data_IF_050839410429
#
_entry.id   IF_050839410429
#
_cell.length_a   1.000
_cell.length_b   1.000
_cell.length_c   1.000
_cell.angle_alpha   90.00
_cell.angle_beta   90.00
_cell.angle_gamma   90.00
#
_symmetry.space_group_name_H-M   'P 1'
#
loop_
_entity.id
_entity.type
_entity.pdbx_description
1 polymer ?
#
# COMPACT_ATOMS: atom_id res chain seq x y z
N UNK A 1 18.65 8.56 -11.68
CA UNK A 1 17.30 8.58 -11.01
C UNK A 1 17.46 8.21 -10.21
N UNK A 2 16.58 8.60 -9.36
CA UNK A 2 16.15 7.65 -8.01
C UNK A 2 14.95 6.66 -8.68
N UNK A 3 15.14 5.70 -8.02
CA UNK A 3 13.83 4.98 -8.69
C UNK A 3 12.38 5.59 -8.44
N UNK A 4 11.35 5.06 -9.56
CA UNK A 4 10.04 5.65 -8.77
C UNK A 4 9.37 4.25 -7.64
N UNK A 5 8.95 5.52 -6.63
CA UNK A 5 8.41 4.14 -4.91
C UNK A 5 7.34 4.27 -5.38
N UNK A 6 7.01 2.77 -5.49
CA UNK A 6 5.60 2.34 -5.65
C UNK A 6 4.96 1.32 -4.53
N UNK A 7 3.89 1.82 -3.73
CA UNK A 7 3.04 1.35 -2.45
C UNK A 7 2.37 0.54 -3.13
N UNK A 8 1.92 -0.66 -2.43
CA UNK A 8 0.65 -1.37 -2.97
C UNK A 8 0.06 -1.32 -1.32
N UNK A 9 -1.08 -1.07 -0.92
CA UNK A 9 -1.48 -1.35 0.14
C UNK A 9 -2.76 -2.13 -0.03
N UNK A 10 -3.19 -2.88 0.64
CA UNK A 10 -4.09 -3.49 1.20
C UNK A 10 -4.64 -5.10 2.18
N UNK A 11 -5.75 -5.88 1.53
CA UNK A 11 -5.53 -6.58 2.80
C UNK A 11 -5.03 -8.19 2.48
N UNK A 12 -6.06 -8.85 2.96
CA UNK A 12 -5.82 -10.24 2.47
C UNK A 12 -5.44 -10.91 1.17
N UNK A 13 -5.74 -10.04 -0.31
CA UNK A 13 -5.54 -10.38 -1.01
C UNK A 13 -3.51 -10.10 -1.43
N UNK A 14 -3.79 -8.89 -1.24
CA UNK A 14 -1.96 -7.89 -0.93
C UNK A 14 -1.30 -8.43 -0.34
N UNK A 15 -1.68 -8.78 1.14
CA UNK A 15 -0.65 -9.94 1.80
C UNK A 15 -0.14 -11.17 0.76
N UNK A 16 -1.50 -11.99 0.30
CA UNK A 16 -0.81 -13.34 0.10
C UNK A 16 -0.06 -13.15 -1.29
N UNK A 17 -0.29 -11.71 -2.26
CA UNK A 17 0.60 -11.31 -3.01
C UNK A 17 2.13 -11.26 -2.97
N UNK A 18 2.61 -10.59 -1.70
CA UNK A 18 3.51 -10.36 -1.31
C UNK A 18 4.03 -11.48 -1.29
N UNK A 19 3.49 -12.76 -0.02
CA UNK A 19 3.86 -13.49 0.37
C UNK A 19 4.18 -14.81 -0.70
N UNK A 20 3.33 -14.57 -2.14
CA UNK A 20 3.41 -14.89 -3.38
C UNK A 20 5.11 -14.50 -4.38
N UNK A 21 5.28 -13.25 -4.03
CA UNK A 21 6.36 -12.15 -4.84
C UNK A 21 7.47 -12.70 -4.30
N UNK A 22 7.49 -13.03 -2.95
CA UNK A 22 8.68 -13.57 -2.16
C UNK A 22 9.44 -15.00 -2.14
N UNK A 23 8.35 -15.76 -3.20
CA UNK A 23 8.94 -17.14 -3.72
C UNK A 23 9.92 -17.29 -4.52
N UNK A 24 10.27 -15.99 -5.29
CA UNK A 24 11.06 -15.94 -6.44
C UNK A 24 12.19 -14.34 -6.56
N UNK A 25 13.46 -14.44 -6.53
CA UNK A 25 14.07 -13.01 -6.71
C UNK A 25 13.42 -12.77 -7.49
N UNK A 26 12.87 -13.02 -9.24
CA UNK A 26 12.93 -12.07 -9.68
C UNK A 26 11.23 -11.36 -9.74
N UNK A 27 10.40 -12.40 -8.27
CA UNK A 27 9.08 -11.72 -8.31
C UNK A 27 9.02 -10.22 -7.55
N UNK A 28 9.86 -10.37 -6.69
CA UNK A 28 9.94 -9.66 -5.48
C UNK A 28 9.47 -7.83 -5.76
N UNK A 29 9.82 -7.48 -6.87
CA UNK A 29 9.39 -6.22 -7.20
C UNK A 29 8.82 -6.17 -8.26
N UNK A 30 7.62 -7.51 -8.72
CA UNK A 30 6.53 -7.42 -9.80
C UNK A 30 7.33 -7.39 -11.00
N UNK A 31 8.39 -8.29 -10.66
CA UNK A 31 9.37 -8.31 -12.45
C UNK A 31 9.78 -6.70 -12.73
N UNK A 32 9.68 -5.31 -11.90
CA UNK A 32 10.06 -4.39 -12.76
C UNK A 32 10.97 -3.91 -12.14
N UNK A 33 12.10 -3.13 -12.98
CA UNK A 33 13.35 -3.32 -13.26
C UNK A 33 13.79 -2.12 -12.27
N UNK A 34 14.68 -2.90 -10.74
CA UNK A 34 15.28 -2.26 -9.78
C UNK A 34 15.86 -0.90 -10.07
N UNK A 35 16.47 -0.63 -10.96
CA UNK A 35 16.83 0.49 -11.71
C UNK A 35 15.59 1.64 -11.94
N UNK A 36 14.61 1.67 -12.24
CA UNK A 36 13.18 2.25 -12.62
C UNK A 36 12.51 2.52 -11.18
N UNK A 37 12.32 1.26 -10.64
CA UNK A 37 11.07 1.25 -9.73
C UNK A 37 11.82 0.37 -8.19
N UNK A 38 11.12 0.58 -7.35
CA UNK A 38 11.05 0.24 -5.94
C UNK A 38 9.69 -0.17 -5.43
N UNK A 39 9.32 -1.62 -5.33
CA UNK A 39 7.57 -2.01 -4.83
C UNK A 39 7.69 -2.09 -3.52
N UNK A 40 6.86 -1.11 -2.65
CA UNK A 40 6.94 -1.55 -1.31
C UNK A 40 5.45 -1.95 -1.01
N UNK A 41 5.21 -3.65 -0.73
CA UNK A 41 4.04 -3.90 -0.10
C UNK A 41 3.58 -3.86 1.60
N UNK A 42 2.40 -3.01 1.38
CA UNK A 42 1.91 -2.85 2.86
C UNK A 42 0.55 -3.57 2.97
N UNK A 43 0.37 -4.77 3.91
CA UNK A 43 -0.49 -6.12 3.88
C UNK A 43 -1.38 -6.07 4.73
N UNK A 44 -2.14 -6.38 5.76
CA UNK A 44 -2.57 -7.10 6.85
C UNK A 44 -4.25 -7.60 6.68
N UNK A 45 -4.35 -8.45 7.03
CA UNK A 45 -5.56 -9.74 6.94
C UNK A 45 -6.36 -9.20 7.54
N UNK A 46 -7.60 -9.01 7.29
CA UNK A 46 -9.08 -8.38 7.74
C UNK A 46 -8.84 -7.11 8.13
N UNK A 47 -7.75 -6.46 7.39
CA UNK A 47 -7.96 -4.57 7.19
C UNK A 47 -8.80 -4.54 6.55
N UNK A 48 -9.89 -3.46 7.35
CA UNK A 48 -10.94 -2.16 6.76
C UNK A 48 -10.03 -0.57 6.35
N UNK A 49 -10.23 -0.32 5.92
CA UNK A 49 -10.20 0.68 5.51
C UNK A 49 -10.73 2.10 6.66
N UNK A 50 -11.91 1.52 7.75
CA UNK A 50 -11.80 2.25 9.35
C UNK A 50 -10.81 1.77 10.28
N UNK A 51 -10.07 0.66 9.96
CA UNK A 51 -9.18 0.17 10.72
C UNK A 51 -7.76 0.88 10.42
N UNK A 52 -7.44 1.08 8.97
CA UNK A 52 -6.20 1.82 8.07
C UNK A 52 -6.23 3.03 8.44
N UNK A 53 -7.45 3.57 8.76
CA UNK A 53 -7.57 5.34 8.71
C UNK A 53 -7.01 5.71 10.34
N UNK A 54 -7.18 4.36 11.19
CA UNK A 54 -7.02 4.87 12.70
C UNK A 54 -5.22 4.12 12.66
N UNK A 55 -4.90 3.40 12.33
CA UNK A 55 -3.40 2.55 12.72
C UNK A 55 -2.35 3.59 11.80
N UNK A 56 -1.76 4.63 12.61
CA UNK A 56 -0.68 5.64 12.00
C UNK A 56 0.55 4.87 11.87
N UNK A 57 0.69 4.08 12.61
CA UNK A 57 2.12 3.21 12.29
C UNK A 57 1.44 2.73 10.98
N UNK A 58 0.69 2.02 10.35
CA UNK A 58 0.52 1.45 8.48
C UNK A 58 0.83 2.67 7.99
N UNK A 59 0.09 3.74 8.11
CA UNK A 59 0.11 4.82 7.60
C UNK A 59 1.39 5.73 7.39
N UNK A 60 2.48 5.83 8.47
CA UNK A 60 3.91 5.91 8.12
C UNK A 60 4.95 5.69 7.81
N UNK A 61 5.14 6.16 6.26
CA UNK A 61 6.20 5.81 5.43
C UNK A 61 7.69 6.51 5.39
N UNK A 62 8.18 5.74 5.80
CA UNK A 62 9.57 6.47 5.85
C UNK A 62 10.22 7.02 4.77
N UNK A 63 9.84 6.72 3.66
CA UNK A 63 10.33 7.21 2.11
C UNK A 63 8.74 7.35 1.53
N UNK A 64 8.35 8.08 1.59
CA UNK A 64 7.03 8.87 0.60
C UNK A 64 7.14 8.04 -0.45
N UNK A 65 5.93 7.45 -0.74
CA UNK A 65 5.87 6.64 -2.08
C UNK A 65 5.46 7.43 -3.16
N UNK A 66 6.04 7.18 -4.37
CA UNK A 66 5.85 8.43 -5.76
C UNK A 66 4.43 7.44 -5.69
N UNK A 67 3.55 6.73 -5.90
CA UNK A 67 2.31 5.99 -6.21
C UNK A 67 2.50 5.17 -5.54
N UNK A 68 0.83 5.44 -5.18
CA UNK A 68 0.61 4.18 -3.91
C UNK A 68 -0.98 3.81 -4.92
N UNK A 69 -1.34 2.46 -5.15
CA UNK A 69 -2.25 1.45 -5.26
C UNK A 69 -2.65 1.19 -4.14
N UNK A 70 -4.22 1.21 -3.76
CA UNK A 70 -5.04 1.07 -2.94
C UNK A 70 -6.30 -0.17 -3.61
N UNK A 71 -6.27 -1.20 -2.86
CA UNK A 71 -6.58 -2.67 -3.16
C UNK A 71 -7.67 -2.83 -1.57
N UNK A 72 -8.01 -2.24 -1.61
CA UNK A 72 -9.29 -2.29 -0.62
C UNK A 72 -10.80 -1.97 -0.59
N UNK A 73 -11.28 -2.17 0.28
CA UNK A 73 -13.08 -2.20 0.26
C UNK A 73 -14.19 -3.43 0.44
N UNK A 74 -13.54 -4.36 0.25
CA UNK A 74 -13.70 -5.89 0.83
C UNK A 74 -14.02 -6.15 1.92
N UNK A 75 -13.75 -5.41 2.76
CA UNK A 75 -13.94 -6.50 3.88
C UNK A 75 -15.14 -4.70 4.70
N UNK A 76 -15.23 -4.12 3.78
CA UNK A 76 -16.09 -2.46 4.28
C UNK A 76 -17.54 -2.36 3.74
N UNK A 77 -17.94 -3.48 2.97
CA UNK A 77 -19.19 -3.57 2.19
C UNK A 77 -20.38 -3.49 3.46
N UNK A 78 -20.29 -3.48 4.36
CA UNK A 78 -21.67 -3.16 5.00
C UNK A 78 -21.49 -1.91 6.34
N UNK A 79 -20.13 -1.21 6.11
CA UNK A 79 -19.65 -0.34 6.98
C UNK A 79 -19.49 1.13 7.25
N UNK A 80 -20.08 1.72 5.70
CA UNK A 80 -20.35 2.98 5.42
C UNK A 80 -18.54 3.62 5.24
N UNK A 81 -17.85 3.29 3.84
CA UNK A 81 -16.93 3.75 3.77
C UNK A 81 -16.10 4.84 3.98
N UNK A 82 -15.16 5.28 4.78
CA UNK A 82 -14.31 6.37 4.84
C UNK A 82 -13.25 6.49 4.27
N UNK A 83 -13.45 6.74 2.32
CA UNK A 83 -12.69 6.83 1.40
C UNK A 83 -11.67 7.86 1.77
N UNK A 84 -12.77 8.88 1.40
CA UNK A 84 -11.90 10.35 1.44
C UNK A 84 -11.21 10.59 3.08
N UNK A 85 -11.43 9.86 4.02
CA UNK A 85 -10.27 10.19 5.22
C UNK A 85 -8.90 9.59 4.47
N UNK A 86 -8.97 8.30 3.96
CA UNK A 86 -8.01 7.68 3.53
C UNK A 86 -7.31 8.14 2.94
N UNK A 87 -8.12 8.51 1.36
CA UNK A 87 -7.04 9.45 0.36
C UNK A 87 -6.52 10.62 0.68
N UNK A 88 -7.40 11.36 1.64
CA UNK A 88 -6.28 12.50 2.21
C UNK A 88 -4.99 12.12 3.02
N UNK A 89 -5.44 11.52 3.74
CA UNK A 89 -4.37 10.35 4.81
C UNK A 89 -3.16 10.48 3.91
N UNK A 90 -3.48 9.21 2.79
CA UNK A 90 -2.44 9.23 1.79
C UNK A 90 -1.39 10.73 0.94
N UNK A 91 -2.59 11.43 0.84
CA UNK A 91 -2.06 13.05 -0.24
C UNK A 91 -0.97 13.72 0.93
N UNK A 92 -1.55 13.62 2.55
CA UNK A 92 -1.23 14.31 3.26
C UNK A 92 0.54 13.83 3.96
N UNK A 93 0.73 12.24 3.66
CA UNK A 93 1.48 11.90 4.24
C UNK A 93 2.73 12.04 3.34
N UNK A 94 2.75 12.83 2.07
CA UNK A 94 3.75 13.28 1.39
C UNK A 94 4.60 14.54 2.10
N UNK A 95 5.82 14.70 2.39
CA UNK A 95 6.31 15.87 2.70
C UNK A 95 6.57 16.21 2.14
N UNK A 96 5.65 17.69 1.61
CA UNK A 96 5.95 18.77 0.78
C UNK A 96 5.67 18.60 -0.60
N UNK A 97 4.41 18.65 -0.74
CA UNK A 97 3.92 19.82 -2.18
C UNK A 97 3.97 20.87 -2.05
#
# INVERSE_FOLDING_TARGET
MEPIRVCVLGHSFIRRLKDYSLTELENENLRLKPENFSVEFRATGGLTIKKLVKDEQFMSFINSPDIVFIQMGENDLDNGVAVEKLSRDIITAQPDL
#
